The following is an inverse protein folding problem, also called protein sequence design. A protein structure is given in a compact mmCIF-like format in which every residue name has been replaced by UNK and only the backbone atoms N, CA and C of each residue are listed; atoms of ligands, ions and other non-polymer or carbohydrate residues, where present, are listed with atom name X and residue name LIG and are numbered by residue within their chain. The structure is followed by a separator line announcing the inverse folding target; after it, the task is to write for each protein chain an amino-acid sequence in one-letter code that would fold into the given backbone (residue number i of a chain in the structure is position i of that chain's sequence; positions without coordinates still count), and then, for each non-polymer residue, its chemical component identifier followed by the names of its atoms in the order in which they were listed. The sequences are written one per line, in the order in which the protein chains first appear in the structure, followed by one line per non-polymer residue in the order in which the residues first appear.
data_IF_391298748820
#
_entry.id   IF_391298748820
#
_cell.length_a   1.000
_cell.length_b   1.000
_cell.length_c   1.000
_cell.angle_alpha   90.00
_cell.angle_beta   90.00
_cell.angle_gamma   90.00
#
_symmetry.space_group_name_H-M   'P 1'
#
loop_
_entity.id
_entity.type
_entity.pdbx_description
1 polymer ?
#
# COMPACT_ATOMS: atom_id res chain seq x y z
N UNK A 1 8.36 -22.41 -10.10
CA UNK A 1 7.96 -22.36 -8.60
C UNK A 1 8.22 -21.64 -7.47
N UNK A 2 9.68 -20.98 -7.81
CA UNK A 2 10.21 -19.54 -7.21
C UNK A 2 8.96 -18.17 -7.54
N UNK A 3 8.55 -17.96 -8.93
CA UNK A 3 8.40 -16.82 -9.60
C UNK A 3 6.51 -16.89 -9.21
N UNK A 4 5.92 -18.14 -8.11
CA UNK A 4 4.99 -17.50 -7.91
C UNK A 4 4.59 -16.66 -6.23
N UNK A 5 5.67 -17.31 -5.48
CA UNK A 5 6.33 -16.93 -4.43
C UNK A 5 6.41 -15.37 -4.46
N UNK A 6 7.34 -14.96 -5.25
CA UNK A 6 7.96 -13.90 -5.47
C UNK A 6 6.40 -12.70 -5.93
N UNK A 7 6.13 -13.22 -6.89
CA UNK A 7 4.69 -12.53 -7.35
C UNK A 7 3.42 -12.32 -5.70
N UNK A 8 3.08 -13.44 -5.49
CA UNK A 8 2.61 -13.23 -4.28
C UNK A 8 3.14 -12.46 -2.71
N UNK A 9 4.36 -12.25 -2.65
CA UNK A 9 5.09 -10.89 -1.99
C UNK A 9 5.04 -9.55 -2.27
N UNK A 10 4.73 -9.67 -3.72
CA UNK A 10 4.96 -8.21 -4.55
C UNK A 10 3.39 -7.99 -4.42
N UNK A 11 2.15 -8.41 -4.37
CA UNK A 11 0.73 -8.84 -4.20
C UNK A 11 0.19 -8.29 -2.85
N UNK A 12 0.57 -9.19 -2.05
CA UNK A 12 1.01 -8.96 -0.65
C UNK A 12 1.30 -7.47 -0.19
N UNK A 13 2.47 -6.96 -0.60
CA UNK A 13 2.69 -5.60 -0.27
C UNK A 13 1.99 -4.29 -0.91
N UNK A 14 1.81 -4.65 -2.60
CA UNK A 14 0.64 -3.83 -2.79
C UNK A 14 -0.91 -3.60 -2.40
N UNK A 15 -1.48 -4.93 -1.91
CA UNK A 15 -2.60 -4.75 -0.85
C UNK A 15 -2.35 -3.84 0.35
N UNK A 16 -1.36 -4.09 0.94
CA UNK A 16 -0.71 -3.14 2.38
C UNK A 16 -1.09 -1.51 2.16
N UNK A 17 -0.47 -1.73 0.58
CA UNK A 17 -0.12 -0.06 0.63
C UNK A 17 -1.35 0.43 0.04
N UNK A 18 -2.41 -0.22 -0.55
CA UNK A 18 -2.92 0.03 -0.67
C UNK A 18 -4.45 0.67 0.16
N UNK A 19 -4.49 -0.37 0.54
CA UNK A 19 -5.69 -0.62 1.56
C UNK A 19 -5.13 0.26 3.45
N UNK A 20 -4.10 0.51 3.39
CA UNK A 20 -3.65 1.11 4.27
C UNK A 20 -3.73 3.19 3.58
N UNK A 21 -3.39 3.30 2.62
CA UNK A 21 -3.41 4.28 2.21
C UNK A 21 -5.10 4.99 2.14
N UNK A 22 -5.54 4.73 1.82
CA UNK A 22 -7.48 4.57 1.80
C UNK A 22 -7.88 4.48 2.66
N UNK A 23 -7.26 3.95 4.09
CA UNK A 23 -7.70 3.48 4.92
C UNK A 23 -7.04 5.11 6.33
N UNK A 24 -6.21 5.38 5.71
CA UNK A 24 -5.56 7.09 6.20
C UNK A 24 -6.10 7.85 5.79
N UNK A 25 -6.35 7.98 4.71
CA UNK A 25 -7.45 9.22 4.06
C UNK A 25 -8.42 8.92 4.41
N UNK A 26 -9.36 8.00 5.00
CA UNK A 26 -10.98 7.96 5.43
C UNK A 26 -10.70 8.50 6.97
N UNK A 27 -9.83 7.80 7.56
CA UNK A 27 -9.04 8.44 9.10
C UNK A 27 -9.21 10.34 9.20
N UNK A 28 -8.44 10.97 7.84
CA UNK A 28 -8.22 11.98 7.93
C UNK A 28 -9.42 12.72 7.78
N UNK A 29 -10.50 12.47 6.84
CA UNK A 29 -11.57 13.05 6.87
C UNK A 29 -12.76 12.69 7.97
N UNK A 30 -12.54 11.86 8.89
CA UNK A 30 -12.95 11.50 9.86
C UNK A 30 -13.15 12.62 10.93
N UNK A 31 -11.51 12.80 10.89
CA UNK A 31 -10.88 13.91 12.31
C UNK A 31 -11.46 15.06 11.88
N UNK A 32 -11.03 15.60 10.71
CA UNK A 32 -10.60 16.84 10.93
C UNK A 32 -11.53 17.59 10.38
N UNK A 33 -13.09 16.38 9.80
CA UNK A 33 -14.62 17.15 9.84
C UNK A 33 -14.71 18.02 8.77
N UNK A 34 -13.58 18.34 7.45
CA UNK A 34 -13.51 19.05 6.68
C UNK A 34 -13.99 17.52 5.32
N UNK A 35 -15.36 17.25 5.12
CA UNK A 35 -15.41 16.32 3.70
C UNK A 35 -15.57 17.53 2.72
N UNK A 36 -14.52 17.51 2.12
CA UNK A 36 -14.40 18.47 1.23
C UNK A 36 -15.01 17.95 -0.22
N UNK A 37 -15.50 18.72 -0.74
CA UNK A 37 -16.24 18.84 -2.31
C UNK A 37 -15.71 17.68 -3.26
N UNK A 38 -15.07 17.05 -3.13
CA UNK A 38 -14.59 15.95 -3.95
C UNK A 38 -14.13 14.59 -2.90
N UNK A 39 -14.82 13.74 -2.38
CA UNK A 39 -14.47 12.45 -0.87
C UNK A 39 -15.48 11.73 -2.03
N UNK A 40 -16.93 11.73 -2.41
CA UNK A 40 -17.65 11.30 -3.48
C UNK A 40 -16.45 10.52 -4.45
N UNK A 41 -15.48 11.19 -5.08
CA UNK A 41 -15.08 10.92 -6.56
C UNK A 41 -13.45 10.02 -5.76
N UNK A 42 -13.28 10.47 -4.55
CA UNK A 42 -11.83 9.75 -4.41
C UNK A 42 -12.59 8.37 -3.86
N UNK A 43 -13.55 8.36 -2.79
CA UNK A 43 -13.89 6.82 -2.94
C UNK A 43 -14.16 5.91 -3.94
N UNK A 44 -15.56 6.45 -4.67
CA UNK A 44 -15.70 5.77 -6.11
C UNK A 44 -14.73 5.82 -6.78
N UNK A 45 -13.53 6.00 -7.15
CA UNK A 45 -12.26 5.69 -7.59
C UNK A 45 -11.38 5.00 -7.01
N UNK A 46 -11.22 4.86 -5.47
CA UNK A 46 -11.19 3.79 -4.92
C UNK A 46 -11.46 2.46 -5.07
N UNK A 47 -13.02 2.49 -5.22
CA UNK A 47 -13.66 1.12 -5.82
C UNK A 47 -13.62 0.86 -7.16
N UNK A 48 -13.07 1.42 -7.70
CA UNK A 48 -13.00 0.87 -9.05
C UNK A 48 -11.81 0.58 -9.13
N UNK A 49 -10.57 0.84 -8.56
CA UNK A 49 -8.77 0.35 -8.11
C UNK A 49 -9.45 -0.51 -7.33
N UNK A 50 -10.31 -0.56 -7.21
CA UNK A 50 -10.20 -2.44 -6.21
C UNK A 50 -10.42 -3.41 -6.75
N UNK A 51 -11.27 -2.83 -7.52
CA UNK A 51 -11.57 -3.86 -8.70
C UNK A 51 -10.48 -4.45 -9.85
N UNK A 52 -9.54 -3.50 -10.01
CA UNK A 52 -8.67 -3.73 -10.73
C UNK A 52 -7.66 -4.65 -10.10
N UNK A 53 -7.88 -4.54 -8.50
CA UNK A 53 -7.02 -5.62 -7.63
C UNK A 53 -7.54 -6.69 -7.52
N UNK A 54 -8.49 -6.93 -7.99
CA UNK A 54 -9.23 -8.20 -7.93
C UNK A 54 -8.16 -9.42 -8.29
N UNK A 55 -7.32 -9.21 -9.62
CA UNK A 55 -6.97 -10.64 -9.76
C UNK A 55 -5.59 -10.92 -8.91
N UNK A 56 -4.84 -9.60 -8.28
CA UNK A 56 -4.00 -10.06 -7.16
C UNK A 56 -4.11 -10.06 -6.12
N UNK A 57 -5.69 -10.07 -6.00
CA UNK A 57 -6.34 -10.34 -4.28
C UNK A 57 -6.53 -11.70 -4.52
N UNK A 58 -7.19 -12.03 -5.54
CA UNK A 58 -7.72 -13.89 -6.35
C UNK A 58 -6.13 -14.65 -5.78
N UNK A 59 -5.09 -13.95 -6.39
CA UNK A 59 -4.13 -15.30 -6.25
C UNK A 59 -3.53 -15.10 -4.60
N UNK A 60 -4.16 -14.31 -3.83
CA UNK A 60 -3.28 -14.86 -2.40
C UNK A 60 -4.71 -15.21 -2.10
N UNK A 61 -5.86 -15.01 -1.70
CA UNK A 61 -6.38 -15.60 -1.21
C UNK A 61 -7.61 -16.81 -1.76
N UNK A 62 -7.62 -17.00 -2.97
CA UNK A 62 -8.05 -17.52 -3.88
C UNK A 62 -9.98 -17.42 -3.61
N UNK A 63 -9.90 -16.47 -3.30
CA UNK A 63 -11.26 -15.95 -3.62
C UNK A 63 -11.89 -14.45 -4.25
N UNK A 64 -12.86 -14.00 -4.56
CA UNK A 64 -13.42 -13.09 -4.99
C UNK A 64 -13.60 -11.88 -3.71
N UNK A 65 -13.24 -10.81 -4.59
CA UNK A 65 -13.80 -9.61 -3.93
C UNK A 65 -14.88 -9.19 -3.85
N UNK A 66 -15.51 -9.31 -3.04
CA UNK A 66 -17.21 -8.91 -3.04
C UNK A 66 -17.44 -7.65 -2.81
N UNK A 67 -18.23 -7.00 -3.63
CA UNK A 67 -18.57 -5.56 -4.33
C UNK A 67 -20.49 -5.53 -3.47
N UNK A 68 -20.39 -5.18 -2.54
CA UNK A 68 -22.20 -4.77 -2.72
C UNK A 68 -22.82 -4.25 -3.17
N UNK A 69 -23.82 -4.26 -4.00
CA UNK A 69 -24.53 -3.60 -4.72
C UNK A 69 -25.42 -2.51 -4.44
N UNK A 70 -25.40 -2.75 -2.92
CA UNK A 70 -25.96 -1.26 -1.91
C UNK A 70 -24.98 -0.10 -1.56
N UNK A 71 -23.84 -0.06 -2.25
CA UNK A 71 -22.91 1.42 -1.90
C UNK A 71 -23.92 1.91 -2.30
N UNK A 72 -24.60 2.99 -1.80
CA UNK A 72 -25.77 3.79 -2.04
C UNK A 72 -25.12 5.08 -1.37
N UNK A 73 -24.40 5.09 -0.09
CA UNK A 73 -23.83 6.51 0.55
C UNK A 73 -22.46 6.30 0.85
N UNK A 74 -21.59 7.44 0.66
CA UNK A 74 -20.52 7.53 1.48
C UNK A 74 -20.38 7.33 2.34
N UNK A 75 -21.01 6.75 3.43
CA UNK A 75 -20.81 5.97 4.54
C UNK A 75 -20.35 4.53 4.22
N UNK A 76 -21.82 3.95 3.56
CA UNK A 76 -21.42 2.77 2.60
C UNK A 76 -19.81 2.59 2.32
N UNK A 77 -19.52 3.21 2.00
CA UNK A 77 -18.30 2.92 0.95
C UNK A 77 -17.32 3.29 2.27
N UNK A 78 -17.11 3.57 2.72
CA UNK A 78 -16.51 3.97 4.02
C UNK A 78 -16.37 3.02 4.93
N UNK A 79 -17.47 2.72 5.60
CA UNK A 79 -17.54 1.52 6.09
C UNK A 79 -17.53 -0.33 5.80
N UNK A 80 -16.71 -0.20 4.20
CA UNK A 80 -16.93 -1.22 3.56
C UNK A 80 -15.33 -1.09 3.26
N UNK A 81 -14.68 -0.34 2.84
CA UNK A 81 -13.37 0.02 3.14
C UNK A 81 -12.65 -0.17 4.28
N UNK A 82 -13.27 -0.26 5.61
CA UNK A 82 -12.65 -0.16 7.15
C UNK A 82 -12.74 -1.74 7.47
N UNK A 83 -13.98 -2.53 6.83
CA UNK A 83 -14.06 -3.91 7.26
C UNK A 83 -13.47 -4.69 6.36
N UNK A 84 -13.24 -4.05 4.99
CA UNK A 84 -12.69 -4.52 3.91
C UNK A 84 -11.02 -4.56 4.17
N UNK A 85 -10.47 -3.88 4.78
CA UNK A 85 -9.13 -3.54 5.30
C UNK A 85 -8.68 -4.40 6.70
N UNK A 86 -9.66 -4.43 7.71
CA UNK A 86 -9.49 -5.49 9.13
C UNK A 86 -9.35 -6.97 8.71
N UNK A 87 -10.42 -7.41 7.36
CA UNK A 87 -10.88 -8.77 7.07
C UNK A 87 -9.36 -8.96 6.32
N UNK A 88 -8.85 -8.03 5.86
CA UNK A 88 -7.80 -8.59 4.87
C UNK A 88 -6.49 -8.81 5.79
N UNK A 89 -6.62 -7.64 6.36
CA UNK A 89 -5.59 -7.54 7.91
C UNK A 89 -5.84 -8.86 8.46
N UNK A 90 -6.50 -9.09 9.06
CA UNK A 90 -6.86 -11.19 9.85
C UNK A 90 -6.60 -12.19 8.95
N UNK A 91 -7.00 -12.28 7.46
CA UNK A 91 -6.85 -13.35 6.86
C UNK A 91 -5.05 -13.45 6.64
N UNK A 92 -4.00 -12.33 6.13
CA UNK A 92 -3.04 -12.50 5.86
C UNK A 92 -2.10 -12.74 7.59
N UNK A 93 -2.57 -12.42 8.77
CA UNK A 93 -2.45 -12.83 9.98
C UNK A 93 -2.72 -14.46 9.78
N UNK A 94 -3.85 -15.07 9.33
CA UNK A 94 -4.04 -15.94 9.81
C UNK A 94 -3.44 -17.53 8.90
N UNK A 95 -3.63 -17.33 7.78
CA UNK A 95 -3.91 -17.91 6.32
C UNK A 95 -2.41 -17.79 5.62
N UNK A 96 -1.63 -16.78 5.89
CA UNK A 96 -0.25 -16.77 5.43
C UNK A 96 0.71 -17.22 5.78
N UNK A 97 2.14 -16.72 5.35
CA UNK A 97 3.17 -17.23 5.98
C UNK A 97 3.63 -15.16 6.46
N UNK A 98 4.34 -15.48 7.41
CA UNK A 98 5.27 -14.52 8.00
C UNK A 98 5.78 -13.51 6.86
N UNK A 99 5.90 -13.64 6.09
CA UNK A 99 6.88 -12.96 4.88
C UNK A 99 5.25 -12.13 3.88
N UNK A 100 4.48 -13.21 3.92
CA UNK A 100 3.55 -12.36 3.17
C UNK A 100 2.96 -10.83 4.25
N UNK A 101 2.82 -10.84 5.43
CA UNK A 101 2.32 -10.19 6.53
C UNK A 101 3.64 -9.45 6.67
N UNK A 102 4.91 -9.39 6.79
CA UNK A 102 5.84 -8.72 6.60
C UNK A 102 6.02 -7.85 5.19
N UNK A 103 5.62 -8.50 4.23
CA UNK A 103 4.86 -7.33 2.72
C UNK A 103 4.34 -6.69 3.28
N UNK A 104 2.85 -7.07 3.32
CA UNK A 104 1.25 -6.14 3.37
C UNK A 104 2.07 -5.00 4.54
N UNK A 105 2.61 -5.58 5.81
CA UNK A 105 3.00 -4.35 6.97
C UNK A 105 3.70 -3.12 6.16
N UNK A 106 5.32 -3.36 5.71
CA UNK A 106 5.79 -2.48 4.72
C UNK A 106 5.15 -1.68 4.22
N UNK A 107 4.75 -1.99 3.07
CA UNK A 107 2.99 -1.94 2.09
C UNK A 107 2.83 -0.21 2.89
N UNK A 108 1.99 -0.99 4.07
CA UNK A 108 1.26 0.05 4.59
C UNK A 108 1.95 1.49 5.07
N UNK A 109 3.35 1.07 5.91
CA UNK A 109 4.18 2.04 6.47
C UNK A 109 4.86 3.01 5.41
N UNK A 110 4.94 1.99 4.14
CA UNK A 110 5.59 3.59 3.40
C UNK A 110 4.60 3.94 2.53
N UNK A 111 3.07 4.01 2.79
CA UNK A 111 2.27 4.53 2.09
C UNK A 111 1.78 5.68 3.07
N UNK A 112 2.07 5.53 4.46
CA UNK A 112 1.53 6.30 5.44
C UNK A 112 2.15 7.40 5.58
N UNK A 113 3.92 6.83 5.65
CA UNK A 113 4.88 7.89 5.98
C UNK A 113 4.87 8.63 4.89
N UNK A 114 4.90 8.35 3.77
CA UNK A 114 4.95 9.65 2.47
C UNK A 114 3.51 10.84 2.82
N UNK A 115 2.36 10.35 2.81
CA UNK A 115 1.45 11.22 3.21
C UNK A 115 1.41 11.92 4.29
N UNK A 116 1.52 11.21 5.48
CA UNK A 116 1.32 12.24 6.78
C UNK A 116 2.50 12.53 7.42
N UNK A 117 4.00 11.95 7.02
CA UNK A 117 4.78 12.27 7.58
C UNK A 117 5.72 11.88 8.74
N UNK A 118 6.58 11.80 8.94
CA UNK A 118 7.67 10.48 9.81
C UNK A 118 6.87 10.05 10.85
N UNK A 119 6.76 8.40 10.81
CA UNK A 119 5.70 7.72 11.82
C UNK A 119 6.85 7.41 13.32
N UNK A 120 5.80 7.52 13.90
CA UNK A 120 6.43 7.36 15.65
C UNK A 120 6.87 6.00 15.31
N UNK A 121 8.28 5.09 14.87
CA UNK A 121 8.45 3.81 14.62
C UNK A 121 9.96 3.48 14.59
N UNK A 122 9.86 2.43 15.01
CA UNK A 122 11.68 2.03 14.90
C UNK A 122 11.93 1.73 14.15
N UNK A 123 12.70 3.08 13.46
CA UNK A 123 13.40 2.97 12.15
C UNK A 123 14.25 1.65 11.63
N UNK A 124 15.06 1.10 12.82
CA UNK A 124 16.28 0.17 12.49
C UNK A 124 15.76 -1.01 12.00
N UNK A 125 14.47 -1.37 13.04
CA UNK A 125 14.23 -2.13 12.98
C UNK A 125 13.15 -2.56 11.71
N UNK A 126 12.32 -1.31 11.38
CA UNK A 126 11.84 -1.18 9.62
C UNK A 126 12.86 -1.37 8.53
N UNK A 127 13.71 -0.94 8.73
CA UNK A 127 15.23 -0.78 7.96
C UNK A 127 15.22 -2.45 7.86
N UNK A 128 15.29 -3.10 8.52
CA UNK A 128 15.70 -4.77 9.14
C UNK A 128 14.86 -5.49 8.23
N UNK A 129 13.76 -5.07 8.50
CA UNK A 129 12.17 -6.18 7.89
C UNK A 129 12.25 -5.83 6.08
N UNK A 130 12.22 -4.47 5.69
CA UNK A 130 12.62 -3.79 4.41
C UNK A 130 13.74 -4.55 3.84
N UNK A 131 14.95 -4.69 4.41
CA UNK A 131 15.85 -5.55 3.87
C UNK A 131 15.83 -7.28 3.65
N UNK A 132 14.95 -7.84 4.95
CA UNK A 132 14.53 -9.29 4.45
C UNK A 132 13.62 -8.97 3.44
N UNK A 133 12.66 -8.61 3.19
CA UNK A 133 11.49 -8.66 2.38
C UNK A 133 12.02 -8.47 1.13
N UNK A 134 13.32 -7.20 0.82
CA UNK A 134 13.64 -6.97 -0.77
C UNK A 134 14.47 -8.45 -0.98
N UNK A 135 15.12 -8.66 0.08
CA UNK A 135 15.76 -10.20 -0.41
C UNK A 135 14.76 -11.69 -0.85
N UNK A 136 13.23 -11.66 -0.23
CA UNK A 136 12.33 -12.64 -0.94
C UNK A 136 12.08 -12.17 -2.34
N UNK A 137 11.58 -10.82 -2.56
CA UNK A 137 11.26 -10.16 -3.89
C UNK A 137 12.93 -10.41 -4.92
N UNK A 138 13.85 -11.03 -4.60
CA UNK A 138 15.12 -11.21 -5.60
C UNK A 138 15.64 -9.69 -6.33
N UNK A 139 15.46 -9.28 -5.81
CA UNK A 139 15.60 -7.57 -5.93
C UNK A 139 16.76 -7.25 -6.34
N UNK A 140 18.20 -6.93 -6.70
CA UNK A 140 19.41 -6.62 -7.15
C UNK A 140 20.31 -5.18 -6.32
N UNK A 141 20.08 -5.46 -4.93
CA UNK A 141 20.29 -4.47 -3.84
C UNK A 141 21.63 -3.96 -3.82
N UNK A 142 22.46 -4.42 -4.65
CA UNK A 142 23.77 -3.72 -4.64
C UNK A 142 24.37 -2.55 -4.75
N UNK A 143 23.56 -1.45 -4.82
CA UNK A 143 23.10 0.09 -4.50
C UNK A 143 22.27 0.43 -3.81
N UNK A 144 21.92 -0.29 -2.69
CA UNK A 144 20.72 0.08 -1.44
C UNK A 144 21.55 0.33 -0.52
N UNK A 145 21.32 1.52 -0.29
CA UNK A 145 21.89 1.48 1.26
C UNK A 145 20.99 2.21 2.20
N UNK A 146 20.74 1.16 2.94
CA UNK A 146 19.66 0.99 3.90
C UNK A 146 19.50 2.11 5.21
N UNK A 147 20.47 2.92 5.35
CA UNK A 147 20.87 3.90 5.99
C UNK A 147 20.07 5.16 5.60
N UNK A 148 20.04 5.32 4.07
CA UNK A 148 19.68 6.47 3.13
C UNK A 148 18.46 6.65 2.84
N UNK A 149 17.81 5.33 2.81
CA UNK A 149 16.51 5.04 2.89
C UNK A 149 15.60 5.44 4.17
N UNK A 150 16.48 5.11 5.13
CA UNK A 150 15.72 5.23 6.66
C UNK A 150 15.71 6.89 6.96
N UNK A 151 16.79 7.76 6.42
CA UNK A 151 16.67 8.53 6.77
C UNK A 151 15.79 9.57 5.69
N UNK A 152 16.10 9.04 4.20
CA UNK A 152 14.97 9.96 3.61
C UNK A 152 13.63 9.51 3.86
N UNK A 153 13.02 7.98 3.61
CA UNK A 153 11.98 7.82 4.51
C UNK A 153 11.06 8.51 5.65
N UNK A 154 12.03 8.41 6.62
CA UNK A 154 11.52 9.58 8.04
C UNK A 154 12.06 10.78 7.71
N UNK A 155 12.36 11.27 6.74
CA UNK A 155 12.39 13.25 6.53
C UNK A 155 11.20 13.63 6.79
N UNK A 156 11.47 14.84 7.53
CA UNK A 156 10.21 16.33 7.10
C UNK A 156 10.46 16.58 6.07
N UNK A 157 10.61 15.99 4.92
CA UNK A 157 11.09 16.54 3.84
C UNK A 157 10.30 15.94 2.46
N UNK A 158 9.00 16.17 2.47
CA UNK A 158 8.12 15.45 1.76
C UNK A 158 8.98 15.08 -0.24
N UNK A 159 9.80 15.92 -0.44
CA UNK A 159 10.50 15.07 -1.73
C UNK A 159 11.54 14.16 -1.47
N UNK A 160 12.18 14.22 -0.64
CA UNK A 160 13.14 12.93 0.04
C UNK A 160 12.01 11.51 0.30
N UNK A 161 10.90 12.00 1.57
CA UNK A 161 10.16 10.87 1.38
C UNK A 161 9.95 10.15 0.32
N UNK A 162 9.40 11.03 -0.48
CA UNK A 162 8.78 10.79 -1.84
C UNK A 162 10.16 10.36 -3.03
N UNK A 163 11.34 10.31 -2.47
CA UNK A 163 12.37 9.61 -3.49
C UNK A 163 12.42 8.66 -2.57
N UNK A 164 12.82 8.14 -1.68
CA UNK A 164 12.79 6.73 -0.58
C UNK A 164 11.73 6.06 -0.96
N UNK A 165 10.26 6.42 -1.28
CA UNK A 165 9.37 5.49 -1.52
C UNK A 165 9.31 5.40 -2.82
N UNK A 166 9.88 5.72 -4.28
CA UNK A 166 10.38 5.83 -5.50
C UNK A 166 11.12 4.48 -5.48
N UNK A 167 12.24 4.68 -4.75
CA UNK A 167 13.24 3.69 -4.80
C UNK A 167 12.82 2.51 -4.16
N UNK A 168 12.16 2.89 -3.21
CA UNK A 168 11.62 0.68 -2.63
C UNK A 168 10.65 0.77 -3.77
N UNK A 169 9.81 1.15 -4.07
CA UNK A 169 9.07 0.40 -5.83
C UNK A 169 9.56 -0.26 -6.32
N UNK A 170 10.61 0.54 -6.55
CA UNK A 170 11.70 0.35 -8.08
C UNK A 170 12.32 -1.27 -7.47
N UNK A 171 12.60 -1.31 -6.47
CA UNK A 171 13.11 -2.02 -6.22
C UNK A 171 12.61 -3.50 -5.39
N UNK A 172 10.79 -3.37 -5.60
CA UNK A 172 10.31 -4.62 -5.01
C UNK A 172 9.76 -4.84 -6.68
N UNK A 173 9.76 -3.85 -7.70
CA UNK A 173 8.63 -4.13 -8.35
C UNK A 173 9.47 -3.89 -10.13
N UNK A 174 10.75 -3.82 -9.99
CA UNK A 174 11.69 -3.94 -10.55
C UNK A 174 11.46 -4.17 -12.44
N UNK A 175 11.12 -4.99 -12.42
CA UNK A 175 10.57 -6.05 -13.84
C UNK A 175 9.20 -5.63 -14.28
N UNK A 176 8.34 -4.97 -12.84
CA UNK A 176 7.08 -4.18 -13.64
C UNK A 176 6.95 -2.85 -14.07
N UNK A 177 8.52 -2.44 -13.07
CA UNK A 177 8.95 -0.38 -13.54
C UNK A 177 9.08 -0.96 -15.09
N UNK A 178 10.03 -1.91 -15.39
CA UNK A 178 10.53 -1.54 -17.09
C UNK A 178 9.52 -2.43 -17.64
N UNK A 179 8.55 -2.75 -17.66
CA UNK A 179 7.35 -3.23 -18.46
C UNK A 179 5.90 -1.97 -18.64
N UNK A 180 5.84 -1.85 -17.41
CA UNK A 180 4.89 -0.14 -17.36
C UNK A 180 3.61 -0.66 -16.06
N UNK A 181 3.65 -1.96 -15.64
CA UNK A 181 2.50 -2.64 -15.23
C UNK A 181 2.35 -2.17 -13.51
N UNK A 182 3.05 -1.13 -12.93
CA UNK A 182 2.95 -0.48 -11.86
C UNK A 182 1.45 0.96 -11.79
N UNK A 183 1.08 0.86 -12.94
CA UNK A 183 -0.21 1.78 -12.95
C UNK A 183 -0.96 1.62 -11.67
N UNK A 184 -1.29 0.73 -11.74
CA UNK A 184 -2.14 0.55 -9.71
C UNK A 184 -1.77 1.46 -8.95
N UNK A 185 -0.28 1.04 -8.07
CA UNK A 185 0.23 2.36 -7.24
C UNK A 185 0.10 3.18 -7.71
N UNK A 186 0.77 4.03 -8.83
CA UNK A 186 1.13 5.18 -9.47
C UNK A 186 -0.50 6.45 -9.34
N UNK A 187 -1.50 5.38 -10.09
CA UNK A 187 -3.08 5.76 -10.11
C UNK A 187 -3.93 5.99 -8.53
N UNK A 188 -3.30 4.79 -8.07
CA UNK A 188 -3.40 5.28 -6.48
C UNK A 188 -3.09 6.41 -5.49
N UNK A 189 -2.03 6.99 -5.97
CA UNK A 189 -1.22 7.91 -5.70
C UNK A 189 -2.05 9.29 -5.95
N UNK A 190 -1.82 9.23 -7.62
CA UNK A 190 -2.38 10.22 -8.20
C UNK A 190 -4.08 10.99 -7.54
N UNK A 191 -4.85 10.15 -7.46
CA UNK A 191 -6.02 9.93 -6.92
C UNK A 191 -5.95 10.87 -5.06
N UNK A 192 -5.02 10.27 -4.24
CA UNK A 192 -4.82 10.54 -3.21
C UNK A 192 -4.55 12.08 -2.60
N UNK A 193 -2.86 12.43 -3.33
CA UNK A 193 -1.99 13.46 -3.31
C UNK A 193 -3.12 14.41 -4.00
N UNK A 194 -3.66 14.30 -5.19
CA UNK A 194 -4.67 15.28 -5.77
C UNK A 194 -6.15 15.79 -5.15
N UNK A 195 -5.90 15.60 -4.07
CA UNK A 195 -7.63 15.17 -3.05
C UNK A 195 -7.14 15.67 -1.58
N UNK A 196 -5.83 15.55 -0.78
CA UNK A 196 -5.62 16.25 0.07
C UNK A 196 -4.66 17.36 -0.08
N UNK A 197 -4.19 17.73 -1.34
CA UNK A 197 -3.00 19.30 -1.09
C UNK A 197 -3.81 19.75 -2.76
#
# INVERSE_FOLDING_TARGET
MRNSLESEVRNSFALGYFLSLVNEYISYIKSDGILNFNDEKILNKALDLLQKFHGNYYSLFNEKIILFPNLKTIDDIIEYFECFFDYVKEKIHKDHSGVFEIAFYVGGIVSVTELLGPCDIDKQKFVEILYYLLKECNSNFCEFNPREIEQKLFSENDDERKQARDSILFLIYQDNFLSGEIDIIVEIEKVIHKSVF
#
